data_IF_586674335249
#
_entry.id   IF_586674335249
#
_cell.length_a   1.000
_cell.length_b   1.000
_cell.length_c   1.000
_cell.angle_alpha   90.00
_cell.angle_beta   90.00
_cell.angle_gamma   90.00
#
_symmetry.space_group_name_H-M   'P 1'
#
loop_
_entity.id
_entity.type
_entity.pdbx_description
1 polymer ?
#
# COMPACT_ATOMS: atom_id res chain seq x y z
N UNK A 1 18.73 -26.86 19.47
CA UNK A 1 17.73 -26.69 19.92
C UNK A 1 16.29 -27.01 19.27
N UNK A 2 15.57 -27.50 19.40
CA UNK A 2 14.58 -27.69 18.36
C UNK A 2 13.79 -26.55 17.86
N UNK A 3 12.85 -26.38 16.65
CA UNK A 3 12.64 -25.05 16.32
C UNK A 3 11.38 -24.86 17.42
N UNK A 4 10.87 -25.89 17.44
CA UNK A 4 9.29 -26.57 18.36
C UNK A 4 9.49 -25.96 19.81
N UNK A 5 10.63 -26.35 20.44
CA UNK A 5 10.29 -26.15 21.78
C UNK A 5 10.71 -24.54 21.66
N UNK A 6 11.68 -23.53 20.74
CA UNK A 6 11.92 -22.53 20.93
C UNK A 6 10.64 -21.55 20.39
N UNK A 7 9.47 -21.90 19.80
CA UNK A 7 8.65 -21.27 19.30
C UNK A 7 7.60 -21.53 20.78
N UNK A 8 7.44 -22.69 21.26
CA UNK A 8 6.83 -22.59 22.76
C UNK A 8 6.76 -21.97 23.87
N UNK A 9 8.17 -21.53 23.79
CA UNK A 9 8.83 -20.65 24.92
C UNK A 9 8.70 -19.33 24.62
N UNK A 10 7.75 -18.67 22.92
CA UNK A 10 7.87 -17.60 23.23
C UNK A 10 6.27 -17.07 23.73
N UNK A 11 6.09 -15.81 24.58
CA UNK A 11 5.19 -15.10 24.65
C UNK A 11 4.15 -14.98 23.86
N UNK A 12 3.09 -14.81 24.33
CA UNK A 12 1.88 -14.67 23.63
C UNK A 12 1.69 -13.70 21.97
N UNK A 13 2.46 -12.25 22.80
CA UNK A 13 2.59 -10.95 22.12
C UNK A 13 3.57 -11.69 20.82
N UNK A 14 5.12 -12.44 21.05
CA UNK A 14 5.67 -12.67 20.12
C UNK A 14 5.18 -13.36 19.22
N UNK A 15 4.63 -14.57 19.67
CA UNK A 15 3.27 -15.25 19.01
C UNK A 15 2.70 -14.91 18.07
N UNK A 16 1.95 -13.84 18.57
CA UNK A 16 0.98 -12.69 17.76
C UNK A 16 1.58 -12.19 16.95
N UNK A 17 2.69 -11.80 17.02
CA UNK A 17 3.32 -10.76 16.18
C UNK A 17 3.99 -11.34 14.99
N UNK A 18 4.60 -12.56 15.32
CA UNK A 18 4.83 -13.35 14.30
C UNK A 18 4.48 -14.13 13.34
N UNK A 19 2.64 -14.25 13.78
CA UNK A 19 1.63 -14.96 13.26
C UNK A 19 0.92 -13.64 12.03
N UNK A 20 0.84 -12.56 12.74
CA UNK A 20 0.49 -11.63 12.08
C UNK A 20 1.16 -10.86 11.03
N UNK A 21 2.51 -11.22 11.19
CA UNK A 21 3.25 -11.03 10.03
C UNK A 21 3.49 -11.99 8.90
N UNK A 22 3.46 -13.11 8.98
CA UNK A 22 3.47 -14.05 8.05
C UNK A 22 1.75 -13.82 7.73
N UNK A 23 0.83 -13.86 7.91
CA UNK A 23 -0.67 -14.12 7.51
C UNK A 23 -0.60 -12.85 6.34
N UNK A 24 0.02 -11.38 6.73
CA UNK A 24 0.43 -10.47 5.90
C UNK A 24 0.96 -10.72 4.87
N UNK A 25 2.01 -11.15 4.87
CA UNK A 25 3.01 -12.35 3.32
C UNK A 25 1.86 -13.36 3.04
N UNK A 26 1.51 -14.32 3.49
CA UNK A 26 0.62 -14.80 2.72
C UNK A 26 -0.66 -14.21 2.24
N UNK A 27 -1.40 -13.21 2.74
CA UNK A 27 -2.63 -12.60 1.85
C UNK A 27 -2.02 -11.73 0.72
N UNK A 28 -0.77 -10.96 1.04
CA UNK A 28 -0.05 -10.71 -0.45
C UNK A 28 0.43 -11.45 -1.38
N UNK A 29 0.78 -12.33 -0.69
CA UNK A 29 1.45 -13.55 -1.53
C UNK A 29 -0.17 -14.75 -2.73
N UNK A 30 -0.67 -14.72 -2.07
CA UNK A 30 -2.28 -15.06 -2.65
C UNK A 30 -2.54 -13.77 -3.56
N UNK A 31 -2.57 -12.98 -3.26
CA UNK A 31 -3.53 -12.05 -4.20
C UNK A 31 -2.12 -11.64 -5.48
N UNK A 32 -1.24 -11.88 -5.21
CA UNK A 32 -0.22 -12.23 -6.43
C UNK A 32 0.28 -12.91 -7.00
N UNK A 33 -0.08 -14.47 -6.28
CA UNK A 33 -0.31 -15.52 -7.36
C UNK A 33 -1.56 -15.73 -8.20
N UNK A 34 -2.74 -14.94 -7.97
CA UNK A 34 -4.08 -14.80 -8.18
C UNK A 34 -4.25 -14.08 -9.69
N UNK A 35 -2.75 -12.47 -9.87
CA UNK A 35 -2.55 -11.56 -10.90
C UNK A 35 -2.89 -12.44 -12.23
N UNK A 36 -1.92 -13.30 -12.20
CA UNK A 36 -2.04 -14.30 -13.41
C UNK A 36 -3.07 -15.42 -13.86
N UNK A 37 -3.93 -15.56 -13.22
CA UNK A 37 -5.39 -16.28 -13.35
C UNK A 37 -6.28 -15.09 -13.89
N UNK A 38 -6.63 -13.90 -13.79
CA UNK A 38 -7.15 -13.27 -13.80
C UNK A 38 -6.81 -12.30 -15.45
N UNK A 39 -5.55 -12.31 -15.27
CA UNK A 39 -5.38 -11.17 -16.35
C UNK A 39 -5.31 -12.35 -17.71
N UNK A 40 -4.95 -13.47 -17.60
CA UNK A 40 -5.61 -14.82 -18.87
C UNK A 40 -6.69 -14.84 -18.75
N UNK A 41 -8.12 -14.92 -18.04
CA UNK A 41 -9.17 -15.53 -18.12
C UNK A 41 -10.36 -14.21 -17.93
N UNK A 42 -9.56 -13.21 -18.21
CA UNK A 42 -10.64 -11.96 -18.27
C UNK A 42 -10.03 -11.03 -19.44
N UNK A 43 -10.66 -10.38 -19.95
CA UNK A 43 -9.94 -8.91 -21.46
C UNK A 43 -9.69 -8.11 -20.60
N UNK A 44 -8.08 -7.24 -21.50
CA UNK A 44 -7.63 -6.58 -21.01
C UNK A 44 -8.90 -4.74 -20.18
N UNK A 45 -9.84 -5.07 -21.65
CA UNK A 45 -10.66 -3.81 -20.74
C UNK A 45 -11.43 -4.35 -19.11
N UNK A 46 -12.12 -5.73 -19.34
CA UNK A 46 -12.54 -6.13 -18.24
C UNK A 46 -11.46 -5.49 -16.89
N UNK A 47 -10.44 -6.60 -17.33
CA UNK A 47 -9.37 -5.79 -15.88
C UNK A 47 -8.96 -5.10 -15.61
N UNK A 48 -9.03 -3.84 -16.65
CA UNK A 48 -8.88 -2.35 -16.26
C UNK A 48 -9.88 -1.91 -15.76
N UNK A 49 -11.14 -2.34 -16.08
CA UNK A 49 -12.82 -1.91 -15.21
C UNK A 49 -12.80 -2.56 -14.09
N UNK A 50 -12.28 -3.94 -14.04
CA UNK A 50 -11.48 -3.80 -12.20
C UNK A 50 -11.12 -3.19 -11.54
N UNK A 51 -9.58 -2.86 -12.16
CA UNK A 51 -9.00 -2.04 -11.35
C UNK A 51 -9.19 -0.53 -11.52
N UNK A 52 -10.41 0.08 -12.00
CA UNK A 52 -10.81 1.47 -11.58
C UNK A 52 -11.87 1.29 -10.75
N UNK A 53 -12.49 0.04 -10.54
CA UNK A 53 -13.56 -0.11 -9.53
C UNK A 53 -12.66 -0.21 -8.06
N UNK A 54 -11.81 -1.00 -8.10
CA UNK A 54 -10.73 -0.80 -7.08
C UNK A 54 -9.91 0.31 -6.35
N UNK A 55 -9.72 1.39 -7.32
CA UNK A 55 -9.40 2.58 -7.23
C UNK A 55 -10.49 3.57 -6.29
N UNK A 56 -11.46 3.53 -7.02
CA UNK A 56 -12.92 4.59 -6.65
C UNK A 56 -13.24 3.89 -4.78
N UNK A 57 -12.97 2.39 -5.03
CA UNK A 57 -13.87 1.61 -3.87
C UNK A 57 -12.83 2.06 -2.54
N UNK A 58 -11.41 2.35 -2.91
CA UNK A 58 -10.89 2.92 -2.14
C UNK A 58 -11.11 4.27 -1.30
N UNK A 59 -11.17 5.69 -2.61
CA UNK A 59 -11.74 6.83 -2.26
C UNK A 59 -12.87 6.47 -1.66
N UNK A 60 -13.94 5.72 -1.97
CA UNK A 60 -15.65 6.09 -1.64
C UNK A 60 -15.44 5.13 0.16
N UNK A 61 -14.31 4.20 0.50
CA UNK A 61 -14.21 3.86 1.90
C UNK A 61 -13.76 4.72 2.79
N UNK A 62 -13.22 5.72 2.15
CA UNK A 62 -12.70 6.53 2.91
C UNK A 62 -13.70 7.59 3.30
N UNK A 63 -14.34 7.96 2.19
CA UNK A 63 -15.34 8.55 2.32
C UNK A 63 -16.66 8.28 3.28
N UNK A 64 -16.75 6.97 3.58
CA UNK A 64 -17.89 6.57 4.30
C UNK A 64 -17.26 5.97 5.57
N UNK A 65 -16.43 5.54 6.17
CA UNK A 65 -15.73 5.19 7.24
C UNK A 65 -14.65 6.43 7.51
N UNK A 66 -14.68 7.35 6.77
CA UNK A 66 -13.54 8.66 7.52
C UNK A 66 -12.12 7.59 8.10
N UNK A 67 -12.30 6.52 7.67
CA UNK A 67 -10.92 5.69 7.67
C UNK A 67 -10.44 5.18 9.03
N UNK A 68 -11.69 5.47 9.80
CA UNK A 68 -11.69 5.44 11.83
C UNK A 68 -11.31 3.92 11.95
N UNK A 69 -11.44 3.21 11.48
CA UNK A 69 -10.10 1.38 12.23
C UNK A 69 -8.85 1.97 11.87
N UNK A 70 -8.52 3.15 11.33
CA UNK A 70 -6.52 3.15 11.20
C UNK A 70 -6.56 4.00 11.90
N UNK A 71 -5.49 3.66 13.10
CA UNK A 71 -4.89 4.62 14.24
C UNK A 71 -6.71 5.41 15.45
N UNK A 72 -7.04 5.78 14.71
CA UNK A 72 -8.36 6.16 15.82
C UNK A 72 -8.85 5.14 16.79
N UNK A 73 -9.04 4.14 16.00
CA UNK A 73 -10.26 2.58 16.79
C UNK A 73 -8.88 2.08 17.60
N UNK A 74 -7.46 2.02 17.17
CA UNK A 74 -6.14 1.38 17.86
C UNK A 74 -6.14 2.03 19.24
N UNK A 75 -6.05 3.96 19.36
CA UNK A 75 -5.90 4.58 20.50
C UNK A 75 -7.82 4.30 21.40
N UNK A 76 -8.49 4.00 20.66
CA UNK A 76 -9.66 4.10 21.36
C UNK A 76 -9.81 2.81 22.08
N UNK A 77 -9.26 1.57 21.52
CA UNK A 77 -9.44 0.04 22.62
C UNK A 77 -8.26 -0.08 23.65
N UNK A 78 -7.26 1.27 23.91
CA UNK A 78 -6.42 1.40 24.89
C UNK A 78 -7.29 2.11 26.49
N UNK A 79 -8.15 3.19 25.31
CA UNK A 79 -8.87 4.39 26.12
C UNK A 79 -10.12 3.92 27.04
N UNK A 80 -10.89 2.74 26.20
CA UNK A 80 -12.25 1.97 26.28
C UNK A 80 -11.81 1.22 26.69
N UNK A 81 -10.64 0.08 27.61
CA UNK A 81 -9.86 -1.00 27.95
C UNK A 81 -11.76 -1.66 28.83
N UNK A 82 -12.55 -1.24 28.98
CA UNK A 82 -13.58 -2.14 30.07
C UNK A 82 -15.26 -1.94 29.03
N UNK A 83 -15.27 -0.97 28.24
CA UNK A 83 -16.24 -0.53 26.82
C UNK A 83 -16.16 -1.35 25.79
N UNK A 84 -14.85 -1.63 25.14
CA UNK A 84 -14.18 -2.10 23.84
C UNK A 84 -15.25 -2.62 23.11
N UNK A 85 -16.19 -3.52 23.71
CA UNK A 85 -17.48 -3.84 22.84
C UNK A 85 -18.40 -2.70 22.48
N UNK A 86 -19.02 -1.84 23.18
CA UNK A 86 -19.38 -0.98 23.17
C UNK A 86 -19.27 0.11 22.61
N UNK A 87 -18.02 0.42 22.48
CA UNK A 87 -17.30 1.33 21.63
C UNK A 87 -17.13 0.69 19.88
N UNK A 88 -16.76 -0.41 19.96
CA UNK A 88 -17.17 -1.21 18.61
C UNK A 88 -18.31 -0.94 17.65
N UNK A 89 -19.40 -1.78 18.29
CA UNK A 89 -20.49 -1.31 18.30
C UNK A 89 -21.00 0.58 17.53
N UNK A 90 -20.78 1.27 18.81
CA UNK A 90 -21.20 2.33 18.19
C UNK A 90 -20.53 3.23 17.20
N UNK A 91 -18.90 2.26 16.58
CA UNK A 91 -18.37 2.58 15.60
C UNK A 91 -18.64 1.82 14.40
N UNK A 92 -19.29 0.92 14.05
CA UNK A 92 -20.09 0.49 13.46
C UNK A 92 -21.60 0.78 12.77
N UNK A 93 -22.21 1.12 13.93
CA UNK A 93 -23.75 2.62 13.46
C UNK A 93 -22.78 3.77 13.04
N UNK A 94 -21.94 4.33 13.87
CA UNK A 94 -21.54 5.55 12.89
C UNK A 94 -20.70 4.95 11.19
N UNK A 95 -20.10 4.14 10.73
CA UNK A 95 -19.81 4.04 9.66
C UNK A 95 -21.43 3.57 8.67
N UNK A 96 -22.29 2.95 9.28
CA UNK A 96 -23.47 2.61 8.71
C UNK A 96 -24.59 4.07 8.64
N UNK A 97 -23.89 4.84 9.50
CA UNK A 97 -25.07 6.33 9.24
C UNK A 97 -24.60 6.76 8.16
N UNK A 98 -22.97 6.76 8.18
CA UNK A 98 -22.14 7.64 6.93
C UNK A 98 -22.19 6.93 5.67
N UNK A 99 -22.06 5.73 5.33
CA UNK A 99 -22.25 5.14 4.28
C UNK A 99 -23.84 5.32 3.71
N UNK A 100 -24.86 5.10 5.08
CA UNK A 100 -26.32 5.78 4.44
C UNK A 100 -26.46 6.95 3.71
N UNK A 101 -25.81 8.13 4.69
CA UNK A 101 -26.05 9.64 3.82
C UNK A 101 -25.11 9.80 2.64
N UNK A 102 -24.09 9.25 2.63
CA UNK A 102 -22.96 9.26 0.92
C UNK A 102 -23.70 8.26 0.02
N UNK A 103 -24.56 7.25 0.34
CA UNK A 103 -25.76 6.45 -0.50
C UNK A 103 -27.03 7.11 -0.84
N UNK A 104 -27.87 8.01 -0.06
CA UNK A 104 -28.55 8.79 0.33
C UNK A 104 -28.30 9.91 -1.36
N UNK A 105 -27.12 10.38 -1.13
CA UNK A 105 -26.56 11.50 -1.97
C UNK A 105 -26.10 11.04 -3.49
N UNK A 106 -25.99 9.74 -3.45
CA UNK A 106 -25.73 9.03 -4.76
C UNK A 106 -26.70 8.84 -5.31
N UNK A 107 -28.09 7.94 -4.38
CA UNK A 107 -29.04 7.79 -5.08
C UNK A 107 -30.01 9.21 -5.35
N UNK A 108 -29.78 10.43 -5.13
CA UNK A 108 -30.12 11.48 -5.81
C UNK A 108 -29.75 12.49 -7.07
N UNK A 109 -28.48 12.14 -6.92
CA UNK A 109 -27.19 12.27 -8.00
C UNK A 109 -26.63 11.31 -9.01
N UNK A 110 -27.14 10.25 -8.94
CA UNK A 110 -26.60 9.16 -9.52
C UNK A 110 -26.22 9.13 -10.75
N UNK A 111 -26.66 9.78 -12.24
CA UNK A 111 -26.35 9.86 -13.28
C UNK A 111 -25.55 11.30 -13.56
N UNK A 112 -24.55 11.80 -12.66
CA UNK A 112 -23.92 12.77 -12.50
C UNK A 112 -22.58 11.44 -12.31
N UNK A 113 -22.82 11.05 -10.90
CA UNK A 113 -21.60 10.12 -10.48
C UNK A 113 -20.98 9.16 -11.17
N UNK A 114 -22.09 8.18 -12.14
CA UNK A 114 -21.93 7.13 -12.82
C UNK A 114 -21.13 7.83 -14.66
N UNK A 115 -21.13 9.34 -14.87
CA UNK A 115 -20.75 9.60 -15.35
C UNK A 115 -18.85 9.74 -14.35
N UNK A 116 -18.94 10.25 -13.51
CA UNK A 116 -17.54 10.69 -13.22
C UNK A 116 -16.79 9.34 -12.83
N UNK A 117 -17.68 8.13 -12.19
CA UNK A 117 -16.92 7.15 -11.94
C UNK A 117 -16.19 6.22 -13.38
N UNK A 118 -17.03 6.04 -14.14
CA UNK A 118 -17.24 5.48 -15.66
C UNK A 118 -17.54 4.54 -15.66
N UNK A 119 -18.11 3.68 -14.39
CA UNK A 119 -18.32 1.89 -14.22
C UNK A 119 -20.08 2.34 -14.10
N UNK A 120 -20.48 1.11 -14.64
CA UNK A 120 -22.10 0.98 -14.42
C UNK A 120 -22.36 0.64 -13.51
N UNK A 121 -23.68 1.40 -13.18
CA UNK A 121 -24.52 1.23 -11.93
C UNK A 121 -24.92 0.44 -10.92
N UNK A 122 -24.71 -1.49 -11.54
CA UNK A 122 -24.37 -1.85 -10.48
C UNK A 122 -23.16 -2.74 -10.32
N UNK A 123 -22.11 -2.03 -10.30
CA UNK A 123 -20.88 -2.37 -9.95
C UNK A 123 -20.41 -0.86 -8.75
N UNK A 124 -21.40 0.09 -8.99
CA UNK A 124 -21.63 0.97 -8.17
C UNK A 124 -22.41 0.82 -6.79
N UNK A 125 -23.39 0.25 -7.27
CA UNK A 125 -23.79 -0.54 -5.85
C UNK A 125 -23.28 -1.73 -4.86
N UNK A 126 -22.76 -2.31 -6.10
CA UNK A 126 -21.81 -3.28 -5.39
C UNK A 126 -20.70 -2.66 -4.41
N UNK A 127 -20.23 -1.63 -5.14
CA UNK A 127 -18.91 -0.90 -4.67
C UNK A 127 -19.56 0.12 -3.10
N UNK A 128 -20.66 0.56 -3.05
CA UNK A 128 -21.63 0.83 -1.77
C UNK A 128 -21.24 -0.06 -0.95
N UNK A 129 -21.97 -1.61 -1.02
CA UNK A 129 -22.10 -3.08 -0.41
C UNK A 129 -20.27 -3.28 -0.01
N UNK A 130 -19.25 -3.08 -0.84
CA UNK A 130 -18.41 -3.81 -0.54
C UNK A 130 -17.45 -2.16 0.97
N UNK A 131 -17.73 -0.77 0.42
CA UNK A 131 -17.95 0.09 1.79
C UNK A 131 -18.65 -0.02 2.96
N UNK A 132 -19.57 -0.28 2.85
CA UNK A 132 -20.15 -0.61 4.10
C UNK A 132 -19.96 -2.01 4.62
N UNK A 133 -19.49 -3.32 4.36
CA UNK A 133 -19.33 -4.24 5.23
C UNK A 133 -17.50 -4.31 5.32
N UNK A 134 -16.16 -3.35 4.72
CA UNK A 134 -15.04 -3.78 4.71
C UNK A 134 -14.06 -3.10 5.97
N UNK A 135 -15.06 -2.12 6.46
CA UNK A 135 -15.18 -1.56 8.07
C UNK A 135 -15.00 -2.75 8.83
N UNK A 136 -16.03 -3.11 9.53
CA UNK A 136 -16.59 -4.08 9.81
C UNK A 136 -15.56 -5.48 10.32
N UNK A 137 -15.07 -5.93 9.32
CA UNK A 137 -13.56 -7.09 9.37
C UNK A 137 -13.00 -6.12 10.06
N UNK A 138 -12.40 -5.01 9.50
CA UNK A 138 -11.23 -3.96 10.01
C UNK A 138 -10.98 -3.74 11.41
N UNK A 139 -12.32 -3.08 11.91
CA UNK A 139 -12.68 -3.09 13.17
C UNK A 139 -12.45 -4.33 13.98
N UNK A 140 -12.87 -5.59 13.44
CA UNK A 140 -12.80 -6.75 13.95
C UNK A 140 -11.73 -7.16 14.57
N UNK A 141 -10.60 -7.03 12.69
CA UNK A 141 -9.41 -7.63 12.94
C UNK A 141 -8.36 -6.72 13.58
N UNK A 142 -8.74 -5.34 14.27
CA UNK A 142 -7.94 -4.52 14.99
C UNK A 142 -8.14 -4.74 16.28
N UNK A 143 -9.13 -5.31 16.85
CA UNK A 143 -9.72 -5.70 18.13
C UNK A 143 -8.73 -6.61 18.49
N UNK A 144 -8.87 -8.46 17.76
CA UNK A 144 -8.50 -9.30 17.90
C UNK A 144 -6.72 -9.17 18.20
N UNK A 145 -6.07 -8.24 17.03
CA UNK A 145 -4.98 -7.70 17.01
C UNK A 145 -4.88 -7.34 18.31
N UNK A 146 -5.28 -6.36 18.93
CA UNK A 146 -5.19 -5.46 20.07
C UNK A 146 -5.59 -6.60 21.41
N UNK A 147 -6.02 -7.56 21.39
CA UNK A 147 -6.22 -8.32 22.58
C UNK A 147 -5.22 -9.94 22.26
N UNK A 148 -4.54 -10.12 21.15
CA UNK A 148 -3.76 -10.79 21.05
C UNK A 148 -4.31 -12.04 20.52
N UNK A 149 -5.52 -12.06 20.20
CA UNK A 149 -6.33 -13.60 19.65
C UNK A 149 -5.81 -14.20 18.32
N UNK A 150 -4.48 -13.85 17.45
CA UNK A 150 -4.04 -14.20 16.22
C UNK A 150 -4.73 -15.31 15.70
N UNK A 151 -4.79 -16.65 16.22
CA UNK A 151 -5.61 -17.62 15.95
C UNK A 151 -6.60 -17.28 14.93
N UNK A 152 -7.70 -16.71 15.55
CA UNK A 152 -9.04 -16.67 14.38
C UNK A 152 -8.85 -15.62 14.02
N UNK A 153 -7.85 -14.62 13.99
CA UNK A 153 -7.64 -13.42 12.62
C UNK A 153 -6.96 -14.30 11.64
N UNK A 154 -5.64 -15.02 11.96
CA UNK A 154 -5.64 -15.53 10.76
C UNK A 154 -6.18 -16.70 10.06
N UNK A 155 -7.10 -17.50 10.81
CA UNK A 155 -8.12 -18.30 9.83
C UNK A 155 -8.97 -17.20 9.38
N UNK A 156 -10.03 -16.65 9.72
CA UNK A 156 -10.81 -15.74 9.12
C UNK A 156 -9.68 -14.82 7.87
N UNK A 157 -9.07 -13.83 8.22
CA UNK A 157 -8.03 -13.43 7.33
C UNK A 157 -7.45 -14.20 5.74
N UNK A 158 -6.73 -15.62 6.18
CA UNK A 158 -6.69 -16.70 5.16
C UNK A 158 -7.56 -17.40 4.41
N UNK A 159 -8.71 -17.22 4.89
CA UNK A 159 -10.12 -18.17 4.25
C UNK A 159 -10.46 -17.15 3.57
N UNK A 160 -10.63 -15.78 3.88
CA UNK A 160 -11.08 -14.71 3.03
C UNK A 160 -10.42 -14.55 1.91
N UNK A 161 -8.74 -14.69 1.87
CA UNK A 161 -7.59 -14.19 0.90
C UNK A 161 -7.87 -15.68 -0.06
N UNK A 162 -8.40 -16.91 0.29
CA UNK A 162 -8.33 -17.70 -0.64
C UNK A 162 -9.73 -17.72 -1.41
N UNK A 163 -11.13 -17.92 -0.54
CA UNK A 163 -11.91 -17.96 -0.77
C UNK A 163 -12.76 -16.74 -1.69
N UNK A 164 -11.97 -15.24 -1.84
CA UNK A 164 -12.08 -14.18 -2.89
C UNK A 164 -11.70 -14.83 -4.13
N UNK A 165 -10.47 -15.33 -4.49
CA UNK A 165 -10.05 -15.78 -5.60
C UNK A 165 -10.85 -16.94 -5.95
N UNK A 166 -11.28 -17.89 -5.59
CA UNK A 166 -11.90 -19.01 -5.39
C UNK A 166 -13.24 -18.65 -6.16
N UNK A 167 -13.90 -17.73 -5.52
CA UNK A 167 -15.27 -17.63 -5.93
C UNK A 167 -15.49 -17.06 -6.90
N UNK A 168 -14.56 -15.55 -7.61
CA UNK A 168 -14.24 -15.67 -8.48
C UNK A 168 -14.43 -15.34 -9.49
N UNK A 169 -13.24 -17.12 -9.45
CA UNK A 169 -12.73 -18.00 -10.32
C UNK A 169 -14.27 -18.89 -10.98
N UNK A 170 -15.14 -19.12 -9.68
CA UNK A 170 -16.14 -20.37 -10.33
C UNK A 170 -16.75 -19.10 -11.28
N UNK A 171 -17.46 -18.59 -10.34
CA UNK A 171 -18.42 -17.22 -11.32
C UNK A 171 -17.93 -17.14 -12.95
N UNK A 172 -16.04 -16.66 -13.19
CA UNK A 172 -15.97 -16.16 -14.15
C UNK A 172 -15.77 -17.06 -15.17
N UNK A 173 -16.38 -18.80 -14.56
CA UNK A 173 -15.73 -19.99 -15.39
C UNK A 173 -17.42 -20.23 -15.83
N UNK A 174 -18.39 -19.75 -14.63
CA UNK A 174 -19.80 -20.06 -15.06
C UNK A 174 -20.42 -18.89 -15.88
N UNK A 175 -19.71 -17.82 -15.49
CA UNK A 175 -20.64 -16.86 -16.64
C UNK A 175 -19.72 -15.55 -17.36
N UNK A 176 -18.71 -16.17 -17.96
CA UNK A 176 -17.90 -15.47 -18.60
C UNK A 176 -16.69 -14.53 -17.67
N UNK A 177 -15.85 -14.28 -18.62
CA UNK A 177 -14.21 -13.24 -18.19
C UNK A 177 -14.59 -11.81 -17.44
N UNK A 178 -16.20 -11.41 -16.89
CA UNK A 178 -15.97 -10.04 -16.71
C UNK A 178 -15.83 -9.54 -15.16
N UNK A 179 -15.52 -8.25 -15.62
CA UNK A 179 -15.17 -7.64 -13.78
C UNK A 179 -16.69 -7.45 -12.87
N UNK A 180 -17.56 -7.56 -13.59
CA UNK A 180 -18.81 -7.95 -12.41
C UNK A 180 -18.90 -8.87 -11.86
N UNK A 181 -18.34 -10.45 -12.84
CA UNK A 181 -18.54 -11.91 -11.97
C UNK A 181 -17.43 -12.15 -11.23
N UNK A 182 -15.84 -11.25 -11.38
CA UNK A 182 -15.09 -10.86 -10.13
C UNK A 182 -15.34 -10.00 -8.96
N UNK A 183 -15.57 -8.69 -8.79
CA UNK A 183 -16.53 -8.39 -8.27
C UNK A 183 -17.44 -9.21 -7.10
N UNK A 184 -18.56 -9.52 -7.74
CA UNK A 184 -19.51 -10.46 -7.15
C UNK A 184 -18.79 -11.92 -6.12
N UNK A 185 -17.79 -12.52 -6.81
CA UNK A 185 -17.33 -13.37 -6.02
C UNK A 185 -16.38 -12.91 -4.81
N UNK A 186 -16.29 -11.37 -4.65
CA UNK A 186 -15.18 -10.95 -3.83
C UNK A 186 -16.30 -10.21 -3.05
N UNK A 187 -17.50 -9.89 -3.27
CA UNK A 187 -18.47 -9.13 -2.47
C UNK A 187 -19.15 -10.21 -2.09
N UNK A 188 -19.94 -11.83 -2.54
CA UNK A 188 -19.96 -12.15 -1.96
C UNK A 188 -19.57 -13.35 -0.64
N UNK A 189 -18.47 -13.40 -0.84
CA UNK A 189 -17.58 -13.65 0.37
C UNK A 189 -17.53 -12.78 1.43
N UNK A 190 -17.21 -11.24 1.25
CA UNK A 190 -17.64 -10.62 2.05
C UNK A 190 -18.84 -10.58 2.78
N UNK A 191 -19.79 -10.29 2.48
CA UNK A 191 -21.27 -10.67 2.77
C UNK A 191 -21.11 -11.95 3.54
N UNK A 192 -21.19 -13.02 3.30
CA UNK A 192 -20.53 -14.19 4.44
C UNK A 192 -20.02 -14.21 5.48
N UNK A 193 -18.78 -13.39 5.31
CA UNK A 193 -17.74 -12.92 6.35
C UNK A 193 -18.65 -12.04 7.31
N UNK A 194 -18.25 -10.56 6.85
CA UNK A 194 -18.83 -9.64 7.33
C UNK A 194 -20.13 -9.65 8.10
N UNK A 195 -21.13 -9.91 7.37
CA UNK A 195 -22.33 -9.79 8.29
C UNK A 195 -22.43 -10.76 9.28
N UNK A 196 -22.19 -11.59 9.22
CA UNK A 196 -21.75 -12.04 10.54
C UNK A 196 -21.08 -11.33 11.93
N UNK A 197 -20.05 -10.69 11.05
CA UNK A 197 -19.30 -9.84 12.35
C UNK A 197 -20.26 -9.00 12.74
N UNK A 198 -20.73 -8.38 12.12
CA UNK A 198 -21.61 -7.07 12.24
C UNK A 198 -22.62 -7.63 13.16
N UNK A 199 -23.22 -8.52 12.95
CA UNK A 199 -24.54 -9.14 13.51
C UNK A 199 -24.04 -9.22 14.90
N UNK A 200 -22.75 -9.88 15.29
CA UNK A 200 -21.62 -10.10 16.45
C UNK A 200 -21.52 -8.76 17.28
N UNK A 201 -21.04 -7.93 16.74
CA UNK A 201 -21.00 -6.42 17.17
C UNK A 201 -21.99 -5.90 17.60
N UNK A 202 -23.13 -5.85 16.94
CA UNK A 202 -24.05 -5.17 17.60
C UNK A 202 -24.57 -5.94 18.69
N UNK A 203 -24.70 -7.20 18.47
CA UNK A 203 -25.22 -8.56 19.61
C UNK A 203 -24.36 -7.78 21.17
N UNK A 204 -23.54 -7.93 21.06
CA UNK A 204 -22.41 -8.00 22.39
C UNK A 204 -21.85 -6.47 22.36
N UNK A 205 -22.30 -5.33 21.63
CA UNK A 205 -22.02 -4.09 22.09
C UNK A 205 -23.19 -3.44 22.56
N UNK A 206 -24.66 -3.65 21.85
CA UNK A 206 -25.78 -3.17 21.80
C UNK A 206 -25.87 -1.44 22.10
N UNK A 207 -24.77 -0.98 21.73
CA UNK A 207 -24.56 1.02 21.54
C UNK A 207 -24.52 0.71 19.87
N UNK A 208 -25.37 1.69 19.32
CA UNK A 208 -25.60 2.03 17.95
C UNK A 208 -24.94 3.20 17.84
N UNK A 209 -25.50 4.43 18.60
CA UNK A 209 -24.90 6.12 19.15
C UNK A 209 -24.40 6.17 20.34
N UNK A 210 -23.40 6.34 20.34
CA UNK A 210 -23.24 7.17 21.54
C UNK A 210 -22.25 8.76 21.37
N UNK A 211 -22.96 10.08 21.93
CA UNK A 211 -22.42 10.72 21.77
C UNK A 211 -20.83 10.92 21.88
N UNK A 212 -20.44 10.26 23.35
CA UNK A 212 -19.57 10.11 23.71
C UNK A 212 -18.23 9.80 22.31
N UNK A 213 -18.61 8.29 21.98
CA UNK A 213 -17.62 7.59 21.41
C UNK A 213 -17.61 8.26 19.90
N UNK A 214 -18.34 8.71 19.22
CA UNK A 214 -18.96 9.41 18.09
C UNK A 214 -18.06 10.43 18.18
N UNK A 215 -18.38 11.11 19.33
CA UNK A 215 -17.63 12.64 18.89
C UNK A 215 -16.15 12.39 19.01
N UNK A 216 -15.73 11.48 19.85
CA UNK A 216 -14.47 11.41 19.94
C UNK A 216 -13.59 10.73 19.03
N UNK A 217 -14.44 9.81 18.21
CA UNK A 217 -13.69 9.56 16.31
C UNK A 217 -13.60 10.56 15.76
N UNK A 218 -14.98 11.12 15.60
CA UNK A 218 -14.71 12.60 14.48
C UNK A 218 -14.04 13.59 15.20
N UNK A 219 -13.79 14.05 16.09
CA UNK A 219 -13.06 15.38 16.44
C UNK A 219 -11.61 14.60 16.04
N UNK A 220 -11.06 13.20 16.22
CA UNK A 220 -9.74 12.64 15.62
C UNK A 220 -9.50 12.48 14.67
N UNK A 221 -10.81 11.95 13.86
CA UNK A 221 -10.56 11.00 12.27
C UNK A 221 -11.21 12.28 11.25
N UNK A 222 -11.70 13.08 11.20
CA UNK A 222 -11.79 14.29 10.31
C UNK A 222 -10.91 14.79 9.86
N UNK A 223 -10.09 15.88 10.68
CA UNK A 223 -8.95 16.03 10.28
C UNK A 223 -7.97 15.61 9.64
N UNK A 224 -7.41 13.59 9.67
CA UNK A 224 -6.78 13.14 9.28
C UNK A 224 -7.18 12.60 7.73
N UNK A 225 -8.51 12.60 7.58
CA UNK A 225 -9.16 12.20 6.35
C UNK A 225 -8.29 13.02 5.24
N UNK A 226 -7.58 14.03 5.36
CA UNK A 226 -7.12 14.82 3.65
C UNK A 226 -5.63 14.21 3.65
N UNK A 227 -5.09 13.54 4.53
CA UNK A 227 -3.88 12.92 4.60
C UNK A 227 -4.17 11.66 3.95
N UNK A 228 -5.26 10.48 4.79
CA UNK A 228 -5.43 9.51 3.78
C UNK A 228 -5.91 9.85 2.53
N UNK A 229 -6.90 10.41 2.14
CA UNK A 229 -6.80 10.90 1.03
C UNK A 229 -5.91 10.90 -0.07
N UNK A 230 -4.70 11.92 0.68
CA UNK A 230 -3.63 12.21 -0.23
C UNK A 230 -2.99 11.24 -0.25
N UNK A 231 -2.77 9.84 0.65
CA UNK A 231 -2.27 9.29 0.13
C UNK A 231 -2.82 8.02 -0.76
N UNK A 232 -4.18 8.06 -0.79
CA UNK A 232 -4.99 7.40 -1.90
C UNK A 232 -4.72 7.57 -3.39
N UNK A 233 -5.09 8.92 -3.34
CA UNK A 233 -4.99 10.01 -4.68
C UNK A 233 -3.39 9.55 -5.37
N UNK A 234 -2.59 9.76 -4.56
CA UNK A 234 -1.13 9.62 -4.70
C UNK A 234 -1.08 7.84 -5.26
N UNK A 235 -1.75 7.05 -4.65
CA UNK A 235 -1.52 5.51 -5.06
C UNK A 235 -2.55 5.53 -5.74
N UNK A 236 -3.75 5.85 -6.27
CA UNK A 236 -4.44 5.25 -7.40
C UNK A 236 -5.01 6.27 -7.98
N UNK A 237 -4.73 7.42 -8.42
CA UNK A 237 -5.03 8.82 -8.68
C UNK A 237 -4.94 8.63 -10.47
N UNK A 238 -3.80 8.10 -10.58
CA UNK A 238 -3.45 7.67 -11.87
C UNK A 238 -4.00 6.87 -12.89
N UNK A 239 -4.59 5.58 -11.83
CA UNK A 239 -5.69 4.63 -12.82
C UNK A 239 -6.36 5.12 -13.40
N UNK A 240 -7.80 6.23 -12.13
CA UNK A 240 -8.63 6.82 -12.58
C UNK A 240 -8.40 7.90 -13.55
N UNK A 241 -7.33 8.77 -13.93
CA UNK A 241 -6.68 9.61 -14.64
C UNK A 241 -6.89 8.71 -15.95
N UNK A 242 -5.66 7.90 -16.21
CA UNK A 242 -5.40 7.17 -17.77
C UNK A 242 -7.49 5.96 -17.84
N UNK A 243 -7.95 5.89 -16.91
CA UNK A 243 -9.30 5.55 -17.29
C UNK A 243 -9.87 6.85 -18.62
N UNK A 244 -9.93 7.94 -17.67
CA UNK A 244 -10.75 9.17 -18.24
C UNK A 244 -10.07 9.71 -19.46
N UNK A 245 -9.09 9.61 -19.56
CA UNK A 245 -8.19 10.41 -20.72
C UNK A 245 -7.53 9.07 -21.57
N UNK A 246 -7.32 8.06 -21.30
CA UNK A 246 -6.86 7.21 -22.52
C UNK A 246 -7.81 5.88 -22.81
N UNK A 247 -7.96 5.28 -21.53
CA UNK A 247 -8.71 3.70 -21.62
C UNK A 247 -8.65 3.15 -20.51
N UNK A 248 -9.91 1.81 -20.23
CA UNK A 248 -9.58 0.75 -19.17
C UNK A 248 -8.66 0.05 -20.26
N UNK A 249 -8.12 -0.55 -21.26
CA UNK A 249 -7.08 -1.18 -21.74
C UNK A 249 -6.23 -1.39 -20.93
N UNK A 250 -5.70 0.15 -21.24
CA UNK A 250 -4.51 1.06 -20.60
C UNK A 250 -4.29 1.24 -19.04
N UNK A 251 -5.69 1.22 -18.65
CA UNK A 251 -5.68 1.20 -17.09
C UNK A 251 -5.02 -0.23 -16.68
N UNK A 252 -5.25 -1.73 -17.81
CA UNK A 252 -4.81 -2.77 -17.19
C UNK A 252 -3.69 -2.95 -17.07
N UNK A 253 -3.26 -2.17 -18.24
CA UNK A 253 -1.63 -1.96 -18.77
C UNK A 253 -0.60 -1.52 -17.37
N UNK A 254 -1.35 -0.71 -16.85
CA UNK A 254 -0.70 0.20 -16.13
C UNK A 254 -0.59 -0.55 -14.66
N UNK A 255 -2.05 -0.96 -14.53
CA UNK A 255 -1.87 -1.51 -13.10
C UNK A 255 -1.63 -2.76 -12.90
N UNK A 256 -1.37 -3.84 -13.91
CA UNK A 256 -0.70 -4.87 -14.09
C UNK A 256 1.49 -4.10 -13.24
N UNK A 257 1.79 -3.42 -14.43
CA UNK A 257 2.72 -3.07 -14.57
C UNK A 257 3.47 -2.25 -13.23
N UNK A 258 2.11 -1.28 -12.75
CA UNK A 258 2.83 -0.64 -11.10
C UNK A 258 2.60 -2.04 -10.23
N UNK A 259 1.55 -3.10 -10.07
CA UNK A 259 1.51 -4.41 -9.42
C UNK A 259 3.08 -5.27 -9.14
N UNK A 260 3.38 -5.27 -10.51
CA UNK A 260 4.73 -5.90 -10.46
C UNK A 260 5.72 -4.71 -10.27
N UNK A 261 5.77 -3.55 -10.33
CA UNK A 261 7.08 -2.45 -10.07
C UNK A 261 6.81 -2.01 -8.56
N UNK A 262 5.47 -2.44 -7.80
CA UNK A 262 5.72 -2.67 -6.36
C UNK A 262 5.86 -3.63 -5.28
N UNK A 263 6.35 -4.70 -5.88
CA UNK A 263 7.34 -5.79 -5.68
C UNK A 263 8.10 -5.50 -4.17
N UNK A 264 8.91 -4.75 -4.88
CA UNK A 264 10.08 -4.18 -4.22
C UNK A 264 9.55 -3.41 -3.08
N UNK A 265 8.46 -2.94 -2.86
CA UNK A 265 7.80 -2.65 -1.02
C UNK A 265 7.21 -3.29 -0.43
N UNK A 266 7.13 -4.80 -1.13
CA UNK A 266 7.61 -5.42 0.17
C UNK A 266 8.37 -5.71 0.62
N UNK A 267 9.26 -5.88 0.05
CA UNK A 267 10.86 -6.54 0.63
C UNK A 267 11.29 -5.11 1.79
N UNK A 268 10.64 -3.82 1.43
CA UNK A 268 10.72 -2.13 1.96
C UNK A 268 9.87 -2.17 3.32
N UNK A 269 9.08 -2.96 3.09
CA UNK A 269 7.97 -2.85 4.54
C UNK A 269 8.31 -3.53 5.78
N UNK A 270 9.20 -4.79 5.38
CA UNK A 270 9.95 -6.02 6.37
C UNK A 270 10.82 -4.93 6.89
N UNK A 271 11.88 -4.63 5.93
CA UNK A 271 12.81 -3.71 6.95
C UNK A 271 12.57 -2.55 7.67
N UNK A 272 11.41 -1.71 7.13
CA UNK A 272 11.09 -0.88 7.93
C UNK A 272 10.27 -1.02 9.20
N UNK A 273 9.80 -2.22 9.75
CA UNK A 273 9.76 -2.87 10.55
C UNK A 273 11.01 -3.19 11.73
N UNK A 274 12.08 -3.04 11.25
CA UNK A 274 13.35 -3.32 11.55
C UNK A 274 14.07 -2.13 12.25
N UNK A 275 13.96 -1.15 10.97
CA UNK A 275 14.45 -0.08 10.98
C UNK A 275 14.14 1.13 12.03
N UNK A 276 12.59 0.71 12.19
CA UNK A 276 11.65 1.90 13.02
C UNK A 276 12.67 2.12 14.65
N UNK A 277 12.96 0.91 15.42
CA UNK A 277 13.04 0.83 16.78
C UNK A 277 14.67 0.93 17.23
N UNK A 278 15.44 0.98 15.58
CA UNK A 278 16.87 0.66 15.83
C UNK A 278 17.08 2.34 15.82
N UNK A 279 16.54 2.81 14.64
CA UNK A 279 16.77 4.66 14.08
C UNK A 279 16.36 5.09 15.69
N UNK A 280 15.56 4.98 16.01
CA UNK A 280 14.65 5.95 17.78
C UNK A 280 15.62 5.94 18.33
N UNK A 281 16.44 4.63 18.87
CA UNK A 281 17.58 4.44 19.30
C UNK A 281 18.60 5.15 19.15
N UNK A 282 19.19 5.50 17.91
CA UNK A 282 20.27 5.56 17.56
C UNK A 282 20.19 7.80 17.49
N UNK A 283 18.62 7.64 17.14
CA UNK A 283 18.55 9.51 17.26
C UNK A 283 18.61 9.64 18.75
N UNK A 284 18.09 8.66 19.84
CA UNK A 284 18.23 9.00 21.06
C UNK A 284 19.28 9.09 21.67
N UNK A 285 20.32 8.52 20.91
CA UNK A 285 22.27 8.35 21.67
C UNK A 285 22.48 9.76 20.46
N UNK A 286 22.46 10.21 19.87
CA UNK A 286 22.85 11.41 18.54
C UNK A 286 23.73 11.36 17.74
N UNK A 287 23.92 9.35 17.59
CA UNK A 287 24.49 8.64 16.86
C UNK A 287 24.18 8.62 15.20
N UNK A 288 24.20 9.53 14.43
CA UNK A 288 23.51 9.85 13.22
C UNK A 288 24.37 9.31 11.90
N UNK A 289 25.99 9.56 12.70
CA UNK A 289 26.82 9.11 11.28
C UNK A 289 27.46 7.63 10.96
N UNK A 290 27.02 7.02 12.55
CA UNK A 290 26.70 5.42 12.03
C UNK A 290 25.41 5.03 11.21
N UNK A 291 24.61 5.92 11.68
CA UNK A 291 23.02 5.29 10.85
C UNK A 291 22.81 6.00 9.62
N UNK A 292 23.72 6.57 9.46
CA UNK A 292 23.90 7.23 7.80
C UNK A 292 24.74 6.13 7.01
N UNK A 293 25.83 5.73 7.49
CA UNK A 293 26.52 4.38 6.71
C UNK A 293 25.65 3.42 6.51
N UNK A 294 24.74 2.93 7.63
CA UNK A 294 24.16 1.40 7.46
C UNK A 294 22.73 2.20 6.93
N UNK A 295 22.22 3.38 6.36
CA UNK A 295 20.81 3.55 5.59
C UNK A 295 21.23 3.71 4.30
N UNK A 296 22.43 4.28 4.02
CA UNK A 296 23.04 4.55 2.47
C UNK A 296 23.28 2.67 1.73
N UNK A 297 23.63 1.73 2.67
CA UNK A 297 24.38 0.96 2.43
C UNK A 297 22.91 -0.06 2.25
N UNK A 298 21.90 0.04 3.06
CA UNK A 298 20.55 -0.52 2.59
C UNK A 298 19.74 0.06 1.53
N UNK A 299 19.85 1.57 1.02
CA UNK A 299 19.82 2.06 0.44
C UNK A 299 19.91 1.94 -1.06
N UNK A 300 21.93 1.20 -1.33
CA UNK A 300 22.19 0.46 -2.32
C UNK A 300 21.65 -0.41 -2.83
N UNK A 301 21.09 -1.53 -1.49
CA UNK A 301 20.73 -2.96 -1.49
C UNK A 301 19.20 -2.81 -2.21
N UNK A 302 18.32 -1.44 -2.15
CA UNK A 302 17.27 -1.27 -2.44
C UNK A 302 17.19 -0.41 -4.00
N UNK A 303 18.22 0.21 -4.34
CA UNK A 303 18.52 0.36 -5.78
C UNK A 303 18.81 -0.83 -6.32
N UNK A 304 19.35 -1.51 -5.83
CA UNK A 304 20.15 -3.00 -6.48
C UNK A 304 18.85 -3.87 -7.03
N UNK A 305 17.74 -4.14 -5.89
CA UNK A 305 16.71 -4.83 -6.18
C UNK A 305 16.01 -4.33 -6.92
N UNK A 306 15.68 -2.56 -7.63
CA UNK A 306 14.97 -2.16 -8.35
C UNK A 306 15.58 -2.36 -9.35
N UNK A 307 16.54 -1.87 -9.91
CA UNK A 307 17.28 -2.79 -10.94
C UNK A 307 17.13 -3.70 -11.72
N UNK A 308 17.48 -4.85 -10.19
CA UNK A 308 16.87 -6.25 -10.67
C UNK A 308 16.02 -6.46 -11.63
N UNK A 309 14.97 -6.35 -10.81
CA UNK A 309 13.10 -5.80 -11.03
C UNK A 309 13.07 -4.96 -12.71
N UNK A 310 13.77 -4.13 -12.78
CA UNK A 310 13.70 -3.68 -14.40
C UNK A 310 14.09 -4.76 -15.41
N UNK A 311 15.09 -5.30 -15.20
CA UNK A 311 15.92 -5.93 -16.35
C UNK A 311 15.24 -7.43 -16.23
N UNK A 312 14.54 -8.07 -15.23
CA UNK A 312 13.52 -9.14 -15.71
C UNK A 312 12.09 -8.73 -15.68
N UNK A 313 12.24 -7.31 -16.08
CA UNK A 313 10.05 -6.94 -15.92
C UNK A 313 9.69 -7.75 -17.51
N UNK A 314 10.44 -7.86 -18.51
CA UNK A 314 9.64 -8.42 -19.35
C UNK A 314 9.13 -10.04 -19.47
N UNK A 315 10.17 -10.75 -18.55
CA UNK A 315 9.61 -12.09 -17.99
C UNK A 315 8.72 -11.73 -17.03
N UNK A 316 8.68 -11.36 -16.11
CA UNK A 316 7.93 -10.79 -14.99
C UNK A 316 6.23 -10.39 -15.83
N UNK A 317 6.00 -9.97 -16.72
CA UNK A 317 4.65 -9.10 -17.32
C UNK A 317 4.64 -10.40 -18.23
N UNK A 318 5.41 -11.39 -18.87
CA UNK A 318 4.82 -12.69 -19.63
C UNK A 318 4.45 -13.81 -18.29
N UNK A 319 4.39 -13.85 -17.13
CA UNK A 319 4.75 -14.42 -16.22
C UNK A 319 3.26 -14.18 -15.49
N UNK A 320 3.09 -13.05 -15.18
CA UNK A 320 1.84 -11.78 -14.58
C UNK A 320 0.80 -12.05 -15.92
N UNK A 321 1.05 -11.36 -16.99
CA UNK A 321 0.11 -11.03 -17.52
C UNK A 321 -0.29 -12.47 -18.70
N UNK A 322 -0.21 -11.76 -20.13
CA UNK A 322 -0.30 -12.75 -21.27
C UNK A 322 0.13 -11.72 -22.38
N UNK A 323 0.53 -12.28 -23.37
CA UNK A 323 1.24 -11.55 -24.62
C UNK A 323 0.63 -10.06 -24.70
N UNK A 324 -0.86 -9.79 -24.16
CA UNK A 324 -1.93 -8.73 -24.22
C UNK A 324 -1.28 -7.73 -23.60
N UNK A 325 -0.80 -8.34 -22.42
CA UNK A 325 -0.39 -7.00 -21.80
C UNK A 325 1.06 -6.62 -21.95
N UNK A 326 1.71 -7.33 -23.30
CA UNK A 326 3.55 -6.71 -23.22
C UNK A 326 4.27 -5.53 -23.13
N UNK A 327 3.23 -4.15 -23.33
CA UNK A 327 3.24 -2.76 -23.53
C UNK A 327 3.28 -2.75 -22.01
N UNK A 328 2.96 -2.88 -20.90
CA UNK A 328 3.24 -2.86 -19.29
C UNK A 328 4.58 -2.97 -19.27
N UNK A 329 5.07 -3.19 -19.89
CA UNK A 329 6.93 -3.65 -19.66
C UNK A 329 7.67 -2.02 -19.13
N UNK A 330 6.95 -0.72 -20.12
CA UNK A 330 7.43 -0.11 -20.01
C UNK A 330 7.08 0.98 -19.32
N UNK A 331 6.31 0.97 -18.13
CA UNK A 331 6.08 1.19 -17.07
C UNK A 331 6.67 0.70 -15.70
N UNK A 332 6.78 -0.35 -15.86
CA UNK A 332 8.11 -0.91 -14.74
C UNK A 332 8.74 -0.29 -14.15
N UNK A 333 10.05 0.25 -15.14
CA UNK A 333 11.18 0.68 -14.55
C UNK A 333 10.99 2.20 -14.33
N UNK A 334 10.00 3.06 -14.38
CA UNK A 334 9.78 4.20 -13.65
C UNK A 334 9.33 3.90 -12.07
N UNK A 335 8.08 2.97 -12.20
CA UNK A 335 7.46 2.34 -10.93
C UNK A 335 8.67 1.91 -9.90
N UNK A 336 9.58 1.25 -10.44
CA UNK A 336 10.20 0.56 -9.95
C UNK A 336 11.21 0.99 -8.97
N UNK A 337 12.05 2.55 -9.81
CA UNK A 337 12.70 3.50 -9.46
C UNK A 337 11.86 4.18 -8.41
N UNK A 338 10.71 4.57 -8.40
CA UNK A 338 9.38 5.46 -6.90
C UNK A 338 10.06 4.83 -6.23
N UNK A 339 9.99 3.30 -6.30
CA UNK A 339 9.94 2.40 -4.68
C UNK A 339 11.25 3.02 -3.56
N UNK A 340 11.91 3.22 -4.57
CA UNK A 340 13.66 3.90 -3.42
C UNK A 340 13.49 5.14 -3.04
N UNK A 341 12.72 5.84 -3.82
CA UNK A 341 12.26 7.43 -3.03
C UNK A 341 11.08 7.06 -1.62
N UNK A 342 9.75 6.11 -2.19
CA UNK A 342 9.38 5.82 -1.01
C UNK A 342 10.42 5.00 0.19
N UNK A 343 10.91 4.33 -0.02
CA UNK A 343 11.48 3.76 1.07
C UNK A 343 12.67 4.95 1.85
N UNK A 344 13.34 5.85 0.81
CA UNK A 344 13.86 7.62 1.26
C UNK A 344 13.13 8.87 1.81
N UNK A 345 11.49 8.50 1.70
CA UNK A 345 10.81 9.00 2.35
C UNK A 345 10.28 8.44 3.98
N UNK A 346 10.09 7.67 4.19
CA UNK A 346 9.96 6.80 5.42
C UNK A 346 11.31 6.98 6.49
N UNK A 347 12.27 6.58 5.28
CA UNK A 347 13.66 7.37 6.64
C UNK A 347 13.73 8.14 7.24
N UNK A 348 13.89 9.29 6.08
CA UNK A 348 13.18 10.55 6.62
C UNK A 348 12.27 10.88 7.39
N UNK A 349 11.20 10.63 6.92
CA UNK A 349 9.98 10.74 8.19
C UNK A 349 10.17 10.73 9.68
N UNK A 350 11.37 9.67 10.32
CA UNK A 350 11.52 9.13 11.12
C UNK A 350 11.60 10.40 12.56
N UNK A 351 12.33 11.35 11.95
CA UNK A 351 13.00 12.24 13.58
C UNK A 351 11.36 12.70 13.55
N UNK A 352 10.47 13.38 12.35
CA UNK A 352 9.36 13.77 12.63
C UNK A 352 8.35 13.35 13.61
N UNK A 353 8.36 11.85 13.79
CA UNK A 353 7.67 11.16 14.51
C UNK A 353 7.86 11.22 15.82
N UNK A 354 9.67 11.02 15.43
CA UNK A 354 10.34 10.87 17.00
C UNK A 354 10.25 11.76 17.99
N UNK A 355 10.32 13.35 17.26
CA UNK A 355 10.15 14.67 18.23
C UNK A 355 8.51 15.45 17.86
N UNK A 356 7.71 14.25 17.42
CA UNK A 356 6.42 14.50 17.48
C UNK A 356 5.81 16.04 16.75
N UNK A 357 6.66 16.33 15.62
CA UNK A 357 6.49 16.72 14.40
C UNK A 357 5.75 16.66 13.05
N UNK A 358 4.43 16.03 13.21
CA UNK A 358 3.47 15.27 11.94
C UNK A 358 2.85 16.60 11.45
N UNK A 359 2.96 17.85 11.64
CA UNK A 359 1.94 18.32 10.58
C UNK A 359 2.72 18.55 9.35
N UNK A 360 4.17 18.58 9.12
CA UNK A 360 5.00 18.62 7.81
C UNK A 360 4.04 17.24 7.18
N UNK A 361 4.11 16.23 7.55
CA UNK A 361 3.91 15.37 6.83
C UNK A 361 2.36 15.41 6.02
N UNK A 362 1.62 16.23 6.83
CA UNK A 362 0.07 15.75 6.21
C UNK A 362 0.40 17.32 5.05
N UNK A 363 0.91 18.20 5.10
CA UNK A 363 0.69 19.23 4.37
C UNK A 363 2.00 18.37 2.75
N UNK A 364 3.18 17.91 3.17
CA UNK A 364 3.79 17.09 2.80
C UNK A 364 2.89 16.14 1.46
N UNK A 365 2.21 15.37 1.62
CA UNK A 365 1.41 14.54 1.44
C UNK A 365 -0.06 15.16 0.17
N UNK A 366 -0.28 15.93 1.14
CA UNK A 366 -1.19 16.84 0.09
C UNK A 366 -0.61 17.69 -1.27
N UNK A 367 0.14 18.26 -0.84
CA UNK A 367 1.22 18.63 -1.76
C UNK A 367 1.85 17.77 -2.86
N UNK A 368 1.93 16.64 -2.84
CA UNK A 368 2.59 15.26 -3.47
C UNK A 368 1.24 15.20 -4.19
N UNK A 369 0.09 14.71 -3.50
CA UNK A 369 -1.33 13.76 -4.20
C UNK A 369 -1.89 14.91 -5.59
N UNK A 370 -1.63 16.59 -4.90
CA UNK A 370 -1.90 17.78 -6.10
C UNK A 370 -1.02 17.50 -6.99
N UNK A 371 0.57 17.41 -6.82
CA UNK A 371 1.45 17.61 -7.99
C UNK A 371 1.32 16.12 -9.02
N UNK A 372 1.12 15.13 -8.15
CA UNK A 372 0.73 13.82 -9.60
C UNK A 372 -0.86 14.61 -9.98
N UNK A 373 -1.38 14.81 -9.84
CA UNK A 373 -2.92 15.33 -10.74
C UNK A 373 -2.36 15.94 -11.26
N UNK A 374 -1.64 17.40 -11.40
CA UNK A 374 -1.52 18.33 -11.99
C UNK A 374 -0.25 17.42 -13.28
N UNK A 375 0.53 16.98 -12.67
CA UNK A 375 1.55 16.35 -13.52
C UNK A 375 0.77 15.11 -14.73
N UNK A 376 -0.06 14.37 -13.64
CA UNK A 376 -0.91 12.86 -14.82
C UNK A 376 -1.74 14.10 -15.88
N UNK A 377 -2.34 14.87 -15.41
CA UNK A 377 -3.27 15.79 -16.37
C UNK A 377 -2.52 16.17 -17.63
N UNK A 378 -1.24 16.78 -17.58
CA UNK A 378 -0.55 17.40 -18.50
C UNK A 378 0.27 16.01 -19.13
N UNK A 379 0.78 15.40 -18.58
CA UNK A 379 1.80 14.17 -19.49
C UNK A 379 0.81 12.77 -19.71
N UNK A 380 -0.16 12.31 -18.99
CA UNK A 380 -0.73 11.76 -19.50
C UNK A 380 -1.32 12.53 -21.16
N UNK A 381 -1.73 13.44 -21.60
CA UNK A 381 -2.54 13.73 -22.85
C UNK A 381 -1.28 14.15 -23.52
N UNK A 382 0.28 14.35 -23.23
CA UNK A 382 0.89 14.43 -23.90
C UNK A 382 1.58 13.07 -24.61
N UNK A 383 1.80 12.04 -23.47
CA UNK A 383 2.51 10.87 -23.66
C UNK A 383 1.96 9.57 -23.65
N UNK A 384 0.31 9.91 -23.15
CA UNK A 384 -0.32 8.33 -22.93
C UNK A 384 0.24 7.75 -21.57
N UNK A 385 -0.48 6.70 -21.42
CA UNK A 385 -0.86 6.13 -19.74
C UNK A 385 1.38 5.97 -19.37
N UNK A 386 1.94 5.60 -19.91
CA UNK A 386 3.46 5.19 -20.07
C UNK A 386 3.71 6.31 -18.96
N UNK A 387 3.50 7.51 -19.35
CA UNK A 387 3.64 9.21 -18.49
C UNK A 387 3.56 9.21 -16.95
N UNK A 388 2.06 7.97 -16.88
CA UNK A 388 2.26 7.99 -15.18
C UNK A 388 2.94 7.43 -14.33
N UNK A 389 3.89 6.62 -15.37
CA UNK A 389 4.68 5.74 -14.60
C UNK A 389 5.93 7.09 -13.92
N UNK A 390 6.32 7.91 -14.92
CA UNK A 390 7.52 9.05 -14.90
C UNK A 390 7.12 9.65 -13.90
N UNK A 391 5.39 10.23 -13.63
CA UNK A 391 5.44 11.42 -12.91
C UNK A 391 4.59 10.81 -11.59
N UNK A 392 4.87 9.82 -11.29
CA UNK A 392 4.58 8.78 -10.11
C UNK A 392 5.78 9.06 -9.31
N UNK A 393 7.42 8.46 -10.02
CA UNK A 393 8.53 8.92 -9.46
C UNK A 393 8.91 10.18 -9.59
N UNK A 394 8.64 11.30 -10.15
CA UNK A 394 8.20 12.36 -9.87
C UNK A 394 8.03 13.11 -8.53
N UNK A 395 6.91 12.98 -8.33
CA UNK A 395 5.92 12.86 -7.46
C UNK A 395 6.91 12.21 -6.10
N UNK A 396 7.13 11.18 -6.12
CA UNK A 396 7.85 10.18 -4.84
C UNK A 396 9.16 10.90 -4.79
N UNK A 397 10.00 12.04 -6.01
CA UNK A 397 11.38 12.42 -5.45
C UNK A 397 10.76 13.71 -4.71
N UNK A 398 9.58 14.19 -5.31
CA UNK A 398 9.85 16.08 -5.05
C UNK A 398 8.93 15.58 -3.37
N UNK A 399 8.21 14.33 -2.49
CA UNK A 399 7.79 14.08 -1.69
C UNK A 399 9.07 13.76 -0.91
N UNK A 400 9.84 13.20 -1.55
CA UNK A 400 11.54 12.57 -0.61
C UNK A 400 12.42 14.07 -0.32
N UNK A 401 12.21 14.89 -1.34
CA UNK A 401 13.20 16.14 -1.06
C UNK A 401 12.32 17.25 -0.01
N UNK A 402 11.11 17.20 0.07
CA UNK A 402 10.30 17.79 1.53
C UNK A 402 10.85 17.31 3.06
N UNK A 403 10.47 15.76 2.58
CA UNK A 403 10.90 15.11 4.13
C UNK A 403 12.76 15.78 4.74
N UNK A 404 13.22 15.30 3.36
CA UNK A 404 14.79 15.94 3.34
C UNK A 404 14.84 16.86 4.29
N UNK A 405 14.68 17.83 3.75
CA UNK A 405 14.26 19.37 4.18
C UNK A 405 13.93 19.57 5.41
N UNK A 406 12.82 19.01 5.77
CA UNK A 406 11.73 19.31 7.03
C UNK A 406 12.35 18.04 8.13
N UNK A 407 12.80 17.01 7.76
CA UNK A 407 14.03 16.45 8.76
C UNK A 407 15.11 16.97 9.17
N UNK A 408 16.16 17.59 8.66
CA UNK A 408 17.05 18.66 9.00
C UNK A 408 17.23 19.70 9.85
N UNK A 409 15.52 20.24 8.75
CA UNK A 409 15.40 21.70 9.68
C UNK A 409 14.98 21.23 11.82
N UNK A 410 14.29 19.50 11.86
CA UNK A 410 13.90 19.14 12.68
C UNK A 410 15.41 19.13 13.62
N UNK A 411 16.39 18.39 13.03
CA UNK A 411 17.54 17.58 13.43
C UNK A 411 18.36 18.51 14.34
N UNK A 412 18.67 19.96 13.33
CA UNK A 412 19.36 20.70 13.48
C UNK A 412 18.45 21.40 14.73
N UNK A 413 17.15 21.91 14.95
CA UNK A 413 16.49 22.56 15.87
C UNK A 413 17.14 21.46 16.77
N UNK A 414 17.11 20.46 17.22
CA UNK A 414 17.15 19.81 18.39
C UNK A 414 19.34 19.31 18.64
N UNK A 415 19.74 20.42 17.83
CA UNK A 415 21.01 19.95 18.17
C UNK A 415 22.17 19.60 17.60
N UNK A 416 21.47 18.25 16.50
CA UNK A 416 22.24 17.56 15.77
C UNK A 416 22.67 18.49 14.25
N UNK A 417 23.87 18.34 14.17
CA UNK A 417 24.03 19.70 13.08
C UNK A 417 24.21 18.05 11.79
N UNK A 418 24.36 16.75 12.17
CA UNK A 418 24.19 15.99 10.78
C UNK A 418 23.35 15.64 10.25
N UNK A 419 23.39 15.22 9.12
CA UNK A 419 21.85 15.01 7.95
C UNK A 419 22.31 13.43 7.98
N UNK A 420 20.94 12.63 7.92
CA UNK A 420 20.65 11.54 8.12
C UNK A 420 21.12 10.77 6.69
N UNK A 421 21.08 11.60 5.70
CA UNK A 421 21.87 10.79 4.36
C UNK A 421 22.43 11.91 3.71
N UNK A 422 23.60 11.52 2.76
CA UNK A 422 24.51 12.80 2.16
C UNK A 422 23.90 13.29 0.96
N UNK A 423 23.53 14.45 0.88
CA UNK A 423 22.86 15.03 -0.43
C UNK A 423 23.61 14.38 -1.61
N UNK A 424 24.76 14.54 -1.82
CA UNK A 424 25.37 13.95 -3.23
C UNK A 424 25.05 12.55 -3.44
N UNK A 425 25.20 11.47 -2.27
CA UNK A 425 24.55 10.04 -2.37
C UNK A 425 23.01 10.36 -2.93
N UNK A 426 22.49 10.98 -2.44
CA UNK A 426 20.85 10.83 -3.10
C UNK A 426 20.66 11.28 -4.12
N UNK A 427 21.16 11.88 -4.56
CA UNK A 427 21.39 12.68 -6.20
C UNK A 427 22.15 11.43 -6.93
N UNK A 428 23.21 10.71 -6.34
CA UNK A 428 23.76 10.46 -7.49
C UNK A 428 22.97 8.83 -7.27
N UNK A 429 21.90 8.72 -6.45
CA UNK A 429 20.76 7.09 -6.44
C UNK A 429 20.12 7.73 -7.19
N UNK A 430 19.40 8.96 -7.67
CA UNK A 430 18.63 9.55 -8.22
C UNK A 430 18.74 9.65 -9.88
N UNK A 431 19.97 9.96 -10.16
CA UNK A 431 20.18 10.21 -11.40
C UNK A 431 20.88 8.74 -11.78
N UNK A 432 21.05 7.59 -11.18
CA UNK A 432 21.59 6.24 -11.64
C UNK A 432 20.12 5.39 -12.26
N UNK A 433 19.18 6.00 -10.53
CA UNK A 433 17.61 4.97 -11.15
C UNK A 433 17.03 5.71 -12.46
N UNK A 434 16.99 7.19 -12.78
CA UNK A 434 16.20 7.74 -13.50
C UNK A 434 16.99 7.39 -14.97
N UNK A 435 18.16 7.38 -15.23
CA UNK A 435 18.96 6.81 -16.11
C UNK A 435 19.00 5.28 -16.72
N UNK A 436 18.76 4.45 -15.37
CA UNK A 436 18.26 2.74 -15.65
C UNK A 436 17.28 2.74 -15.59
N UNK A 437 16.35 3.51 -15.56
CA UNK A 437 14.85 3.41 -15.87
C UNK A 437 14.40 3.25 -17.30
N UNK A 438 15.66 4.56 -18.06
CA UNK A 438 15.23 4.91 -19.54
C UNK A 438 16.15 4.21 -20.41
N UNK A 439 17.35 3.21 -20.07
CA UNK A 439 18.28 2.61 -20.88
C UNK A 439 17.29 1.25 -20.38
N UNK A 440 16.68 0.94 -19.93
CA UNK A 440 16.15 -0.09 -19.38
C UNK A 440 14.85 -0.72 -20.78
N UNK A 441 14.33 0.55 -20.59
CA UNK A 441 13.16 0.40 -22.08
C UNK A 441 13.69 0.53 -23.03
N UNK A 442 15.29 1.15 -22.90
CA UNK A 442 15.95 0.96 -24.86
C UNK A 442 16.39 -0.48 -24.83
N UNK A 443 16.77 -1.61 -23.81
CA UNK A 443 17.61 -2.89 -23.70
C UNK A 443 16.81 -3.43 -23.75
N UNK A 444 15.33 -3.87 -23.62
CA UNK A 444 14.21 -5.09 -23.35
C UNK A 444 14.69 -6.15 -24.47
N UNK A 445 14.62 -5.25 -25.47
CA UNK A 445 14.93 -6.38 -26.55
C UNK A 445 16.10 -7.31 -26.92
N UNK A 446 17.06 -6.59 -25.54
CA UNK A 446 18.62 -7.50 -25.73
C UNK A 446 18.42 -8.47 -24.62
N UNK A 447 18.03 -9.35 -24.91
CA UNK A 447 17.86 -10.25 -23.72
C UNK A 447 19.47 -11.11 -23.12
N UNK A 448 20.53 -11.19 -24.06
CA UNK A 448 21.71 -11.46 -23.31
C UNK A 448 21.82 -10.28 -22.65
N UNK A 449 21.91 -9.33 -22.93
CA UNK A 449 22.69 -7.82 -22.57
C UNK A 449 21.75 -7.60 -21.25
N UNK A 450 20.88 -7.98 -20.88
CA UNK A 450 19.95 -7.67 -19.49
C UNK A 450 20.09 -8.77 -18.60
N UNK A 451 20.59 -9.81 -19.20
CA UNK A 451 21.25 -11.04 -18.23
C UNK A 451 22.43 -10.85 -17.80
N UNK A 452 23.50 -10.18 -18.86
CA UNK A 452 24.86 -9.67 -18.45
C UNK A 452 25.00 -9.13 -17.42
N UNK A 453 24.20 -7.90 -17.74
CA UNK A 453 24.14 -6.67 -16.39
C UNK A 453 23.55 -7.39 -15.36
N UNK A 454 22.71 -8.14 -15.34
CA UNK A 454 21.89 -8.90 -14.12
C UNK A 454 23.01 -9.42 -13.01
N UNK A 455 23.74 -10.74 -14.06
CA UNK A 455 24.61 -11.47 -13.69
C UNK A 455 26.08 -10.37 -12.75
N UNK A 456 26.49 -9.73 -13.70
CA UNK A 456 27.54 -8.87 -13.25
C UNK A 456 26.82 -8.17 -11.94
N UNK A 457 25.78 -7.57 -11.71
CA UNK A 457 24.98 -6.66 -10.31
C UNK A 457 25.22 -7.78 -9.50
N UNK A 458 24.15 -9.33 -9.45
CA UNK A 458 24.50 -9.96 -8.78
C UNK A 458 26.30 -10.48 -8.26
N UNK A 459 27.01 -10.60 -8.99
CA UNK A 459 28.48 -10.92 -9.04
C UNK A 459 29.01 -9.68 -7.94
N UNK A 460 28.75 -8.53 -8.15
CA UNK A 460 29.19 -8.03 -7.26
C UNK A 460 28.40 -7.42 -5.91
N UNK A 461 27.32 -7.81 -5.79
CA UNK A 461 26.41 -8.01 -4.52
C UNK A 461 26.95 -9.15 -4.08
N UNK A 462 27.40 -9.93 -4.80
CA UNK A 462 27.93 -11.69 -3.89
C UNK A 462 29.47 -10.78 -3.39
N UNK A 463 30.40 -10.67 -3.77
CA UNK A 463 31.44 -10.30 -3.74
C UNK A 463 31.58 -9.46 -2.44
N UNK A 464 30.23 -8.30 -2.32
CA UNK A 464 30.50 -7.70 -0.91
C UNK A 464 29.35 -8.11 0.11
N UNK A 465 29.29 -9.46 0.22
CA UNK A 465 28.65 -10.01 0.71
C UNK A 465 28.85 -9.72 2.86
N UNK A 466 29.98 -10.00 3.15
CA UNK A 466 30.46 -9.78 4.15
C UNK A 466 30.37 -8.48 4.58
N UNK A 467 30.50 -7.21 3.83
CA UNK A 467 29.87 -5.85 4.32
C UNK A 467 28.91 -5.89 4.82
N UNK A 468 27.75 -6.09 4.29
CA UNK A 468 26.54 -6.16 4.22
C UNK A 468 25.57 -7.11 5.41
N UNK A 469 26.90 -8.48 5.53
CA UNK A 469 26.41 -9.41 6.80
C UNK A 469 26.83 -8.83 8.11
N UNK A 470 27.85 -8.33 7.85
CA UNK A 470 28.66 -7.35 9.17
C UNK A 470 27.37 -6.57 9.46
N UNK A 471 27.35 -5.37 8.79
CA UNK A 471 26.28 -4.30 9.12
C UNK A 471 24.62 -5.15 9.29
N UNK A 472 24.17 -6.11 9.22
CA UNK A 472 23.04 -6.56 9.21
C UNK A 472 23.40 -7.18 10.69
N UNK A 473 24.53 -7.89 10.98
CA UNK A 473 24.49 -8.38 12.63
C UNK A 473 24.96 -7.01 13.39
N UNK A 474 25.15 -6.14 13.07
CA UNK A 474 25.42 -4.41 13.75
C UNK A 474 23.62 -4.14 14.35
N UNK A 475 22.84 -4.33 13.16
CA UNK A 475 21.36 -3.81 13.24
C UNK A 475 20.69 -4.71 14.47
N UNK A 476 20.99 -5.90 14.50
CA UNK A 476 20.97 -7.00 15.47
C UNK A 476 21.04 -7.39 16.71
N UNK A 477 22.75 -6.54 16.97
CA UNK A 477 23.11 -6.70 18.44
C UNK A 477 22.61 -5.70 19.65
N UNK A 478 21.67 -4.80 19.23
CA UNK A 478 20.41 -4.03 20.33
C UNK A 478 19.48 -4.54 19.78
#
# INVERSE_FOLDING_TARGET
MNITSKYRSLSVQAKAALWFTICSFLQKGISFITVPIFTRLMSTEEYGTYTVYLSWLQILTIMTSLYLFNGVYDNAMAKYEKQRDEYTSAMQGLTLVITGAVFALYCFTSGFWEKILNLPKSMILLMFLEALLSPALSYWSGRQRFEYRYRILVCVTILQALMNPIASLVLIRMNGGTAMMRILGIVGVQVCICVPIIVFQFCKGKEFFSKEYWGYALRIGIPIVPHYLSGIILNQGDRIMIDKMVGKTEVALYGLAYSIGMLVQLFISGMNSALTPWMYSKIKKGDICSMRKVLQLLSIVVVGIAVALMLISPELVLIFGSPKYREAVYVIPPVAASVFFIFIYNILSMPQFYYEKTQFLMAASMAAAGANVVLNFIFIRLFGYIAAGYTTLACYMLYSVGHYIVSKRILVNEGIQENLMSPGFLVACSVFLIGASIICNLIFPYIILRYAILLASAGLVFWKKELLLKTMADIRKK
#
